data_IF_375987386111
#
_entry.id   IF_375987386111
#
_cell.length_a   1.000
_cell.length_b   1.000
_cell.length_c   1.000
_cell.angle_alpha   90.00
_cell.angle_beta   90.00
_cell.angle_gamma   90.00
#
_symmetry.space_group_name_H-M   'P 1'
#
loop_
_entity.id
_entity.type
_entity.pdbx_description
1 polymer ?
#
# COMPACT_ATOMS: atom_id res chain seq x y z
N UNK A 1 -18.14 10.86 1.05
CA UNK A 1 -18.26 10.15 1.15
C UNK A 1 -17.95 8.53 -0.26
N UNK A 2 -16.70 7.99 -0.18
CA UNK A 2 -16.33 7.05 -1.37
C UNK A 2 -16.98 5.96 -1.73
N UNK A 3 -17.85 6.33 -2.86
CA UNK A 3 -18.24 5.44 -3.44
C UNK A 3 -17.64 3.79 -3.72
N UNK A 4 -17.49 2.87 -3.18
CA UNK A 4 -16.89 1.76 -2.97
C UNK A 4 -17.00 0.86 -4.13
N UNK A 5 -16.96 1.59 -5.50
CA UNK A 5 -17.04 1.00 -6.94
C UNK A 5 -16.68 0.20 -6.89
N UNK A 6 -17.01 -0.89 -7.45
CA UNK A 6 -16.85 -2.48 -7.79
C UNK A 6 -14.93 -2.79 -8.66
N UNK A 7 -14.88 -1.46 -9.18
CA UNK A 7 -13.65 -1.37 -9.62
C UNK A 7 -12.58 -0.71 -8.99
N UNK A 8 -12.24 -0.24 -7.40
CA UNK A 8 -11.74 -0.23 -6.71
C UNK A 8 -11.05 -1.42 -6.39
N UNK A 9 -9.58 -1.88 -5.81
CA UNK A 9 -8.84 -3.14 -5.01
C UNK A 9 -7.97 -1.98 -4.22
N UNK A 10 -8.16 -2.53 -3.08
CA UNK A 10 -7.84 -2.16 -1.72
C UNK A 10 -5.96 -2.80 -1.94
N UNK A 11 -5.37 -2.26 -1.78
CA UNK A 11 -3.68 -3.00 -2.15
C UNK A 11 -3.49 -1.95 -0.31
N UNK A 12 -2.93 -3.00 0.44
CA UNK A 12 -2.35 -3.35 1.88
C UNK A 12 -0.76 -3.95 1.81
N UNK A 13 0.18 -2.95 2.46
CA UNK A 13 1.17 -3.13 2.55
C UNK A 13 1.74 -3.31 3.94
N UNK A 14 2.23 -5.02 4.49
CA UNK A 14 1.95 -5.06 5.51
C UNK A 14 3.72 -5.30 6.28
N UNK A 15 4.39 -4.25 6.98
CA UNK A 15 5.46 -4.19 7.44
C UNK A 15 5.78 -4.96 8.78
N UNK A 16 6.10 -6.35 9.12
CA UNK A 16 5.65 -6.80 9.95
C UNK A 16 7.44 -7.02 10.80
N UNK A 17 7.59 -6.47 12.05
CA UNK A 17 8.78 -6.90 12.56
C UNK A 17 9.27 -8.29 13.14
N UNK A 18 10.20 -8.77 13.20
CA UNK A 18 10.17 -9.81 13.90
C UNK A 18 9.90 -9.87 15.56
N UNK A 19 10.23 -8.64 16.09
CA UNK A 19 9.55 -8.66 17.61
C UNK A 19 7.92 -8.12 17.61
N UNK A 20 7.13 -8.52 16.85
CA UNK A 20 5.83 -8.84 16.31
C UNK A 20 5.33 -7.08 16.77
N UNK A 21 5.69 -5.92 16.19
CA UNK A 21 5.31 -4.85 16.15
C UNK A 21 5.23 -4.89 14.27
N UNK A 22 4.66 -3.95 13.82
CA UNK A 22 4.46 -3.75 13.07
C UNK A 22 3.45 -2.53 12.47
N UNK A 23 3.52 -2.29 10.89
CA UNK A 23 2.79 -0.98 10.38
C UNK A 23 2.05 -1.66 9.10
N UNK A 24 0.90 -0.90 8.70
CA UNK A 24 0.22 -1.32 7.76
C UNK A 24 -0.07 -0.12 6.79
N UNK A 25 0.17 -0.14 5.65
CA UNK A 25 -0.13 1.23 4.44
C UNK A 25 -1.19 0.73 3.73
N UNK A 26 -1.99 1.62 3.63
CA UNK A 26 -3.36 0.81 2.57
C UNK A 26 -3.46 1.95 1.37
N UNK A 27 -3.72 1.47 0.23
CA UNK A 27 -3.96 2.31 -0.73
C UNK A 27 -4.95 1.81 -1.93
N UNK A 28 -5.99 2.88 -2.55
CA UNK A 28 -6.78 2.10 -3.22
C UNK A 28 -6.49 2.32 -4.32
N UNK A 29 -6.23 1.60 -5.40
CA UNK A 29 -6.25 1.50 -7.11
C UNK A 29 -7.00 0.76 -7.76
N UNK A 30 -7.80 1.07 -9.02
CA UNK A 30 -8.82 0.88 -9.53
C UNK A 30 -8.11 -0.49 -10.65
N UNK A 31 -8.95 -1.46 -10.69
CA UNK A 31 -8.74 -2.79 -11.66
C UNK A 31 -8.31 -2.01 -13.14
N UNK A 32 -8.73 -1.36 -13.37
CA UNK A 32 -8.06 -0.53 -14.94
C UNK A 32 -6.58 -0.21 -15.18
N UNK A 33 -6.12 0.66 -13.92
CA UNK A 33 -4.84 0.83 -12.97
C UNK A 33 -4.14 -0.50 -13.34
N UNK A 34 -4.48 -1.14 -12.56
CA UNK A 34 -3.45 -2.92 -12.75
C UNK A 34 -3.73 -2.97 -14.04
N UNK A 35 -4.49 -3.57 -14.54
CA UNK A 35 -4.52 -4.53 -15.94
C UNK A 35 -3.91 -3.63 -16.83
N UNK A 36 -3.28 -2.53 -16.77
CA UNK A 36 -2.27 -1.92 -17.67
C UNK A 36 -0.90 -1.29 -17.43
N UNK A 37 -0.93 -1.87 -15.95
CA UNK A 37 0.73 -1.76 -15.16
C UNK A 37 1.34 -2.90 -15.72
N UNK A 38 2.85 -2.69 -16.19
CA UNK A 38 3.81 -4.03 -16.13
C UNK A 38 3.82 -4.40 -14.15
N UNK A 39 4.49 -5.34 -14.36
CA UNK A 39 4.51 -5.84 -12.88
C UNK A 39 6.04 -4.78 -12.17
N UNK A 40 6.12 -4.72 -12.66
CA UNK A 40 7.98 -3.06 -12.17
C UNK A 40 6.74 -2.14 -12.21
N UNK A 41 6.05 -1.26 -13.24
CA UNK A 41 5.53 -0.36 -12.98
C UNK A 41 4.44 -0.40 -11.54
N UNK A 42 3.77 -1.87 -11.33
CA UNK A 42 3.07 -1.73 -10.30
C UNK A 42 3.73 -1.74 -9.12
N UNK A 43 4.86 -1.84 -9.19
CA UNK A 43 5.59 -2.43 -8.15
C UNK A 43 6.64 -1.05 -7.78
N UNK A 44 6.98 -0.09 -8.28
CA UNK A 44 7.02 1.43 -8.21
C UNK A 44 6.32 2.30 -8.04
N UNK A 45 4.56 2.16 -8.67
CA UNK A 45 3.73 3.40 -8.60
C UNK A 45 2.19 3.14 -7.57
N UNK A 46 2.47 1.62 -7.20
CA UNK A 46 1.59 1.50 -6.22
C UNK A 46 2.34 0.78 -4.90
N UNK A 47 2.90 -0.15 -4.58
CA UNK A 47 3.56 -0.75 -3.49
C UNK A 47 4.91 0.12 -3.03
N UNK A 48 5.68 0.71 -3.45
CA UNK A 48 7.00 1.36 -3.24
C UNK A 48 6.25 2.67 -2.76
N UNK A 49 5.19 3.80 -3.04
CA UNK A 49 4.78 4.53 -2.00
C UNK A 49 4.17 4.63 -0.51
N UNK A 50 3.27 2.93 -0.78
CA UNK A 50 2.56 1.89 0.11
C UNK A 50 3.80 1.96 1.47
N UNK A 51 4.44 0.93 0.77
CA UNK A 51 5.55 0.58 1.72
C UNK A 51 6.69 2.40 2.35
N UNK A 52 6.62 3.01 1.20
CA UNK A 52 7.56 4.39 1.89
C UNK A 52 6.44 4.88 3.20
N UNK A 53 5.41 5.12 3.07
CA UNK A 53 4.33 5.51 3.87
C UNK A 53 4.25 4.72 5.13
N UNK A 54 3.99 3.25 5.20
CA UNK A 54 3.98 2.20 6.08
C UNK A 54 5.48 2.19 6.95
N UNK A 55 7.17 2.17 6.55
CA UNK A 55 7.93 3.07 7.10
C UNK A 55 7.61 4.25 7.70
N UNK A 56 7.67 5.25 7.29
CA UNK A 56 7.95 6.50 7.80
C UNK A 56 6.95 6.58 9.17
N UNK A 57 5.09 5.92 9.14
CA UNK A 57 4.43 5.80 10.06
C UNK A 57 4.93 5.17 11.37
N UNK A 58 5.70 4.01 10.76
CA UNK A 58 6.68 3.28 11.65
C UNK A 58 7.32 3.91 12.62
N UNK A 59 8.45 4.37 12.02
CA UNK A 59 9.35 5.35 12.45
C UNK A 59 8.69 6.43 13.78
N UNK A 60 7.38 6.97 13.32
CA UNK A 60 7.37 8.43 13.79
C UNK A 60 6.32 7.86 15.51
N UNK A 61 6.04 6.35 15.42
CA UNK A 61 5.46 5.19 16.56
C UNK A 61 6.25 4.87 17.40
N UNK A 62 7.85 4.92 16.69
CA UNK A 62 8.92 4.55 17.43
C UNK A 62 10.16 5.09 17.64
N UNK A 63 10.11 6.39 17.36
CA UNK A 63 10.86 7.30 18.14
C UNK A 63 9.90 8.64 18.92
#
# INVERSE_FOLDING_TARGET
MAQNNERTIQVAVVIKKEDGYGSVARGYCTKQEIKNLSRKDFLDRIVAPSVSLALSEFKKKHL
#
